data_IF_872572486683
#
_entry.id   IF_872572486683
#
_cell.length_a   1.000
_cell.length_b   1.000
_cell.length_c   1.000
_cell.angle_alpha   90.00
_cell.angle_beta   90.00
_cell.angle_gamma   90.00
#
_symmetry.space_group_name_H-M   'P 1'
#
loop_
_entity.id
_entity.type
_entity.pdbx_description
1 polymer ?
#
# COMPACT_ATOMS: atom_id res chain seq x y z
N UNK A 1 17.04 16.74 2.06
CA UNK A 1 16.94 15.48 3.00
C UNK A 1 16.26 14.45 1.64
N UNK A 2 17.04 13.41 1.32
CA UNK A 2 16.22 12.09 0.07
C UNK A 2 14.85 11.78 0.69
N UNK A 3 13.26 12.17 0.42
CA UNK A 3 12.35 11.47 0.93
C UNK A 3 12.27 10.44 0.85
N UNK A 4 12.84 9.44 1.37
CA UNK A 4 12.94 8.16 1.62
C UNK A 4 11.78 7.26 2.43
N UNK A 5 10.80 8.09 3.14
CA UNK A 5 9.72 7.71 3.63
C UNK A 5 8.69 8.06 2.80
N UNK A 6 8.47 8.95 1.75
CA UNK A 6 6.98 9.72 1.59
C UNK A 6 6.65 7.94 0.35
N UNK A 7 7.37 7.73 -0.27
CA UNK A 7 7.53 6.57 -0.92
C UNK A 7 6.04 5.59 -0.60
N UNK A 8 7.18 4.79 0.48
CA UNK A 8 7.24 3.50 1.21
C UNK A 8 5.36 3.62 1.82
N UNK A 9 5.10 4.86 2.33
CA UNK A 9 4.03 5.50 3.23
C UNK A 9 2.92 5.39 2.45
N UNK A 10 3.03 6.45 1.03
CA UNK A 10 2.10 7.03 -0.03
C UNK A 10 1.17 5.46 -0.37
N UNK A 11 2.55 4.23 -0.78
CA UNK A 11 2.36 3.14 -1.46
C UNK A 11 1.38 2.04 -0.31
N UNK A 12 2.00 1.86 0.65
CA UNK A 12 1.34 1.38 1.97
C UNK A 12 0.23 1.95 2.43
N UNK A 13 -0.23 2.97 2.20
CA UNK A 13 -1.57 3.61 2.26
C UNK A 13 -2.14 3.48 1.38
N UNK A 14 -1.95 3.57 -0.26
CA UNK A 14 -3.11 3.49 -0.98
C UNK A 14 -3.20 1.81 -1.03
N UNK A 15 -2.24 0.42 -1.05
CA UNK A 15 -2.29 -0.14 -1.58
C UNK A 15 -3.15 -1.23 -0.34
N UNK A 16 -2.92 -0.92 1.16
CA UNK A 16 -4.35 -0.88 2.00
C UNK A 16 -5.05 -0.55 2.04
N UNK A 17 -5.89 1.04 1.59
CA UNK A 17 -7.14 1.23 1.12
C UNK A 17 -7.80 0.31 0.05
N UNK A 18 -7.15 0.16 -1.17
CA UNK A 18 -7.58 -0.08 -2.01
C UNK A 18 -7.97 -1.43 -2.25
N UNK A 19 -6.98 -2.43 -1.00
CA UNK A 19 -7.29 -3.83 -0.82
C UNK A 19 -8.38 -4.16 -0.15
N UNK A 20 -8.96 -3.45 0.85
CA UNK A 20 -9.82 -3.14 1.87
C UNK A 20 -10.93 -2.96 1.27
N UNK A 21 -10.96 -1.48 0.15
CA UNK A 21 -12.00 -1.14 -0.90
C UNK A 21 -12.78 -2.36 -1.58
N UNK A 22 -11.84 -3.05 -2.05
CA UNK A 22 -12.17 -4.33 -3.25
C UNK A 22 -12.42 -5.45 -2.29
N UNK A 23 -12.09 -5.96 -0.84
CA UNK A 23 -13.18 -7.02 0.05
C UNK A 23 -14.20 -6.64 0.54
N UNK A 24 -13.96 -5.26 1.05
CA UNK A 24 -15.05 -5.19 1.71
C UNK A 24 -16.14 -4.68 1.09
N UNK A 25 -16.15 -4.29 -0.55
CA UNK A 25 -17.13 -3.93 -1.41
C UNK A 25 -18.32 -5.31 -1.75
N UNK A 26 -17.81 -6.36 -2.15
CA UNK A 26 -18.27 -7.32 -2.00
C UNK A 26 -19.02 -7.70 -0.85
N UNK A 27 -18.57 -7.70 0.50
CA UNK A 27 -19.06 -8.12 1.36
C UNK A 27 -20.54 -7.09 2.18
N UNK A 28 -20.11 -6.07 1.36
CA UNK A 28 -21.20 -4.87 1.83
C UNK A 28 -22.88 -4.44 0.73
N UNK A 29 -22.00 -4.97 0.12
CA UNK A 29 -22.86 -4.83 -0.92
C UNK A 29 -23.89 -5.69 -1.38
N UNK A 30 -23.83 -6.93 -0.67
CA UNK A 30 -24.12 -8.90 -1.94
C UNK A 30 -24.63 -9.35 -0.49
N UNK A 31 -24.07 -9.64 0.69
CA UNK A 31 -24.49 -10.01 2.12
C UNK A 31 -24.93 -9.44 2.61
N UNK A 32 -25.05 -8.27 2.98
CA UNK A 32 -25.23 -7.10 4.17
C UNK A 32 -24.68 -7.57 5.26
N UNK A 33 -23.99 -8.39 5.51
CA UNK A 33 -23.53 -9.08 6.69
C UNK A 33 -22.77 -8.39 7.34
N UNK A 34 -22.62 -8.17 9.05
CA UNK A 34 -21.36 -7.82 9.69
C UNK A 34 -20.08 -7.88 9.46
N UNK A 35 -19.40 -6.85 9.03
CA UNK A 35 -17.63 -6.61 9.10
C UNK A 35 -17.48 -7.08 10.24
N UNK A 36 -17.21 -8.26 10.84
CA UNK A 36 -16.80 -8.84 12.17
C UNK A 36 -14.97 -7.95 12.75
N UNK A 37 -14.98 -7.58 13.68
CA UNK A 37 -13.71 -7.23 14.16
C UNK A 37 -12.90 -8.07 13.57
N UNK A 38 -12.90 -9.69 14.03
CA UNK A 38 -11.75 -10.86 13.45
C UNK A 38 -11.49 -10.83 12.02
N UNK A 39 -12.41 -10.40 11.12
CA UNK A 39 -12.38 -10.49 9.71
C UNK A 39 -11.58 -8.91 8.95
N UNK A 40 -11.83 -7.90 9.71
CA UNK A 40 -10.92 -6.74 9.66
C UNK A 40 -9.65 -6.74 9.79
N UNK A 41 -9.78 -7.48 11.21
CA UNK A 41 -7.91 -7.46 10.99
C UNK A 41 -7.20 -8.54 10.56
N UNK A 42 -7.60 -9.61 10.06
CA UNK A 42 -7.46 -11.18 9.03
C UNK A 42 -7.26 -10.36 7.61
N UNK A 43 -7.89 -9.19 7.24
CA UNK A 43 -7.69 -8.41 5.96
C UNK A 43 -6.57 -7.17 6.32
N UNK A 44 -6.49 -6.85 7.18
CA UNK A 44 -5.74 -5.97 7.71
C UNK A 44 -4.09 -6.49 7.73
N UNK A 45 -4.25 -7.47 8.33
CA UNK A 45 -3.16 -8.38 8.90
C UNK A 45 -2.14 -8.61 7.33
N UNK A 46 -3.24 -9.20 6.38
CA UNK A 46 -2.82 -10.13 4.92
C UNK A 46 -2.58 -8.68 4.04
N UNK A 47 -3.22 -7.90 4.44
CA UNK A 47 -2.91 -6.46 3.49
C UNK A 47 -1.11 -5.98 4.10
N UNK A 48 -0.58 -5.62 4.96
CA UNK A 48 0.33 -5.41 6.05
C UNK A 48 1.19 -6.56 5.25
N UNK A 49 1.24 -8.02 5.62
CA UNK A 49 2.09 -8.82 5.19
C UNK A 49 2.70 -8.65 3.52
N UNK A 50 1.48 -8.44 2.82
CA UNK A 50 1.71 -8.90 1.37
C UNK A 50 2.32 -7.30 1.12
N UNK A 51 2.04 -6.14 1.27
CA UNK A 51 2.95 -4.69 0.99
C UNK A 51 4.27 -4.77 1.88
N UNK A 52 4.52 -5.47 2.84
CA UNK A 52 6.07 -6.07 3.44
C UNK A 52 6.74 -6.48 2.18
N UNK A 53 5.81 -7.51 2.10
CA UNK A 53 6.82 -8.90 1.22
C UNK A 53 6.95 -8.11 -0.06
N UNK A 54 6.02 -7.42 -0.67
CA UNK A 54 6.16 -7.00 -2.15
C UNK A 54 7.00 -5.40 -2.01
N UNK A 55 7.21 -4.91 -0.90
CA UNK A 55 8.16 -3.68 -1.07
C UNK A 55 9.40 -4.04 -0.63
N UNK A 56 9.45 -4.89 0.01
CA UNK A 56 11.18 -5.78 0.11
C UNK A 56 11.64 -6.31 -0.87
N UNK A 57 10.75 -7.16 -1.83
CA UNK A 57 11.24 -7.61 -2.83
C UNK A 57 11.61 -6.52 -4.16
N UNK A 58 10.75 -5.51 -4.44
CA UNK A 58 11.24 -4.19 -4.92
C UNK A 58 12.36 -3.60 -4.57
N UNK A 59 12.83 -2.89 -3.62
CA UNK A 59 13.48 -2.24 -2.96
C UNK A 59 14.52 -3.39 -3.13
N UNK A 60 14.63 -4.43 -2.69
CA UNK A 60 15.91 -5.30 -2.61
C UNK A 60 16.32 -5.98 -3.31
N UNK A 61 15.44 -5.66 -4.82
CA UNK A 61 16.03 -6.29 -6.11
C UNK A 61 16.67 -5.33 -6.90
N UNK A 62 15.91 -4.11 -6.84
CA UNK A 62 16.73 -2.81 -7.05
C UNK A 62 17.96 -2.38 -6.66
N UNK A 63 17.97 -2.22 -5.44
CA UNK A 63 19.45 -2.54 -4.65
C UNK A 63 20.83 -3.60 -5.17
N UNK A 64 20.37 -4.85 -5.13
CA UNK A 64 20.64 -5.48 -5.71
C UNK A 64 21.52 -5.31 -6.99
N UNK A 65 20.65 -4.97 -8.02
CA UNK A 65 20.86 -4.76 -9.28
C UNK A 65 21.25 -3.46 -9.30
N UNK A 66 21.43 -2.57 -8.71
CA UNK A 66 22.63 -0.54 -8.93
C UNK A 66 23.74 -1.53 -8.29
N UNK A 67 24.33 -2.80 -7.31
CA UNK A 67 25.58 -3.27 -6.82
C UNK A 67 25.86 -3.48 -8.00
N UNK A 68 25.28 -4.61 -8.61
CA UNK A 68 25.97 -5.25 -10.02
C UNK A 68 26.12 -4.82 -11.01
N UNK A 69 25.23 -3.52 -11.36
CA UNK A 69 25.83 -2.45 -12.16
C UNK A 69 26.82 -1.67 -12.04
N UNK A 70 26.86 -1.51 -11.00
CA UNK A 70 28.15 -0.37 -10.13
C UNK A 70 29.44 -1.77 -10.01
N UNK A 71 29.34 -2.95 -9.83
CA UNK A 71 30.61 -3.85 -10.20
C UNK A 71 31.04 -3.86 -11.82
N UNK A 72 30.04 -4.14 -12.96
CA UNK A 72 30.25 -3.90 -13.88
C UNK A 72 31.17 -2.97 -14.33
N UNK A 73 30.76 -1.77 -13.94
CA UNK A 73 31.11 -0.07 -14.54
C UNK A 73 32.48 -0.16 -14.30
N UNK A 74 32.48 -0.37 -13.11
CA UNK A 74 33.83 -0.46 -11.92
C UNK A 74 35.33 -1.78 -12.49
N UNK A 75 34.70 -2.33 -14.14
CA UNK A 75 35.18 -3.34 -14.09
C UNK A 75 36.31 -4.38 -13.13
N UNK A 76 35.69 -4.91 -11.81
CA UNK A 76 36.22 -5.37 -10.95
C UNK A 76 35.84 -6.97 -11.82
N UNK A 77 37.15 -7.18 -11.42
CA UNK A 77 37.72 -8.67 -12.13
C UNK A 77 36.67 -10.37 -11.15
N UNK A 78 36.23 -9.55 -10.30
CA UNK A 78 35.45 -10.61 -9.24
C UNK A 78 33.88 -10.25 -8.96
N UNK A 79 32.84 -11.01 -9.36
CA UNK A 79 31.43 -10.82 -9.54
C UNK A 79 30.97 -11.23 -8.03
N UNK A 80 30.29 -10.37 -7.48
CA UNK A 80 29.47 -10.43 -6.07
C UNK A 80 30.44 -9.87 -4.90
N UNK A 81 31.48 -9.39 -4.83
CA UNK A 81 32.54 -8.97 -3.70
C UNK A 81 31.58 -7.20 -3.10
N UNK A 82 31.17 -6.74 -3.76
CA UNK A 82 29.87 -5.39 -3.04
C UNK A 82 28.92 -6.33 -2.64
N UNK A 83 28.43 -7.28 -3.24
CA UNK A 83 27.35 -7.79 -2.09
C UNK A 83 27.49 -8.64 -1.40
N UNK A 84 28.30 -9.54 -1.20
CA UNK A 84 28.81 -9.72 0.16
C UNK A 84 29.53 -8.22 0.99
N UNK A 85 29.54 -7.48 0.93
CA UNK A 85 30.36 -6.28 1.39
C UNK A 85 29.09 -5.68 2.70
N UNK A 86 29.69 -4.76 3.25
CA UNK A 86 28.68 -4.33 4.03
C UNK A 86 27.83 -3.05 3.16
N UNK A 87 28.03 -2.82 2.18
CA UNK A 87 27.36 -2.35 1.07
C UNK A 87 26.03 -3.39 0.74
N UNK A 88 25.85 -4.29 1.38
CA UNK A 88 24.97 -5.68 0.58
C UNK A 88 23.85 -5.53 2.02
N UNK A 89 24.43 -6.13 2.85
CA UNK A 89 24.18 -5.39 4.31
C UNK A 89 23.49 -4.31 4.95
N UNK A 90 23.83 -3.21 4.09
CA UNK A 90 23.08 -1.81 4.05
C UNK A 90 21.84 -1.80 3.62
N UNK A 91 22.05 -2.56 2.19
CA UNK A 91 20.80 -2.35 1.57
C UNK A 91 19.60 -3.05 1.77
N UNK A 92 19.87 -4.56 2.55
CA UNK A 92 19.13 -5.23 2.96
C UNK A 92 18.37 -4.64 4.37
N UNK A 93 18.97 -3.92 5.00
CA UNK A 93 18.32 -3.47 6.01
C UNK A 93 17.46 -1.96 5.49
N UNK A 94 17.95 -1.10 4.89
CA UNK A 94 17.17 -0.32 3.95
C UNK A 94 15.64 -0.76 3.79
N UNK A 95 15.74 -1.74 2.59
CA UNK A 95 14.69 -2.40 2.09
C UNK A 95 13.94 -2.93 2.93
N UNK A 96 14.30 -3.81 3.82
CA UNK A 96 13.49 -3.96 5.47
C UNK A 96 12.66 -3.03 6.20
N UNK A 97 13.28 -1.75 6.68
CA UNK A 97 12.81 -0.73 6.65
C UNK A 97 11.85 -0.03 6.18
N UNK A 98 12.03 0.07 4.68
CA UNK A 98 11.06 0.31 3.99
C UNK A 98 9.49 -0.23 3.95
N UNK A 99 9.97 -1.47 3.63
CA UNK A 99 9.12 -2.58 3.68
C UNK A 99 8.44 -2.80 5.13
N UNK A 100 8.81 -2.48 6.14
CA UNK A 100 8.26 -2.24 7.34
C UNK A 100 7.23 -1.27 7.60
N UNK A 101 7.78 0.16 7.17
CA UNK A 101 6.79 1.39 7.08
C UNK A 101 5.44 1.12 6.30
N UNK A 102 6.06 0.77 4.83
CA UNK A 102 5.22 0.36 4.05
C UNK A 102 3.84 -0.65 4.13
N UNK A 103 4.18 -1.81 5.24
CA UNK A 103 3.51 -3.03 5.64
C UNK A 103 2.44 -2.45 7.02
N UNK A 104 3.48 -1.12 7.39
CA UNK A 104 2.63 -0.54 8.99
C UNK A 104 1.77 0.07 8.54
N UNK A 105 1.62 0.82 7.20
CA UNK A 105 0.77 2.24 6.49
C UNK A 105 -0.30 1.02 5.88
N UNK A 106 0.29 0.27 5.57
CA UNK A 106 -1.01 -0.44 4.61
C UNK A 106 -2.22 -1.27 5.95
N UNK A 107 -1.36 -1.97 7.09
CA UNK A 107 -2.15 -1.89 8.12
C UNK A 107 -3.59 -1.25 8.21
N UNK A 108 -2.57 -0.29 8.73
CA UNK A 108 -3.39 1.32 9.17
C UNK A 108 -4.44 1.88 8.24
N UNK A 109 -3.83 1.85 6.99
CA UNK A 109 -4.82 2.23 5.55
C UNK A 109 -5.97 1.47 5.38
N UNK A 110 -5.86 0.22 5.60
CA UNK A 110 -6.67 -0.99 5.56
C UNK A 110 -7.75 -0.97 6.93
N UNK A 111 -7.25 -0.73 8.15
CA UNK A 111 -8.29 -0.98 9.07
C UNK A 111 -8.90 0.70 9.26
N UNK A 112 -8.60 1.96 9.00
CA UNK A 112 -9.46 3.01 9.25
C UNK A 112 -10.94 2.98 8.11
N UNK A 113 -10.87 2.47 7.08
CA UNK A 113 -12.54 2.39 6.64
C UNK A 113 -13.13 0.83 7.00
N UNK A 114 -12.27 0.07 7.74
CA UNK A 114 -12.98 -1.42 8.38
C UNK A 114 -13.67 -0.79 9.60
N UNK A 115 -12.97 0.38 10.31
CA UNK A 115 -13.40 0.41 11.74
C UNK A 115 -14.33 1.54 11.32
N UNK A 116 -14.80 2.05 10.40
CA UNK A 116 -15.55 3.20 9.95
C UNK A 116 -16.96 2.28 9.70
N UNK A 117 -16.07 1.27 8.99
CA UNK A 117 -17.47 0.35 8.60
C UNK A 117 -18.18 -0.56 9.59
N UNK A 118 -17.46 -1.10 10.62
CA UNK A 118 -18.13 -1.22 11.78
C UNK A 118 -18.86 -0.78 12.49
N UNK A 119 -18.58 0.59 12.67
CA UNK A 119 -19.35 1.26 13.83
C UNK A 119 -20.22 2.13 13.28
N UNK A 120 -20.54 2.31 11.88
CA UNK A 120 -21.45 1.95 11.13
C UNK A 120 -23.27 1.82 11.19
N UNK A 121 -24.34 1.97 11.38
CA UNK A 121 -25.27 1.69 11.59
C UNK A 121 -25.63 0.39 10.65
N UNK A 122 -26.32 -0.21 10.41
CA UNK A 122 -26.94 -1.37 8.98
C UNK A 122 -27.30 -0.38 7.71
N UNK A 123 -27.96 0.97 7.85
CA UNK A 123 -28.55 1.41 6.58
C UNK A 123 -27.58 2.12 6.02
N UNK A 124 -26.39 2.83 6.83
CA UNK A 124 -25.16 3.80 6.50
C UNK A 124 -23.79 2.96 6.49
N UNK A 125 -23.79 1.74 6.00
CA UNK A 125 -22.11 0.57 5.76
C UNK A 125 -21.55 1.33 4.67
N UNK A 126 -22.06 1.77 3.72
CA UNK A 126 -21.89 2.13 2.65
C UNK A 126 -21.17 3.73 3.09
N UNK A 127 -20.49 4.21 4.01
CA UNK A 127 -20.16 5.30 4.37
C UNK A 127 -18.80 4.48 4.60
N UNK A 128 -18.41 3.26 4.69
CA UNK A 128 -17.35 2.97 4.84
C UNK A 128 -16.44 3.31 3.51
N UNK A 129 -17.40 2.74 2.43
CA UNK A 129 -16.41 3.06 0.97
C UNK A 129 -16.63 4.31 0.72
N UNK A 130 -17.11 4.92 0.94
CA UNK A 130 -16.87 6.48 1.17
C UNK A 130 -16.15 7.44 1.93
N UNK A 131 -15.64 6.79 3.13
CA UNK A 131 -14.49 7.27 3.73
C UNK A 131 -13.01 6.42 3.17
N UNK A 132 -13.29 5.52 2.69
CA UNK A 132 -11.77 4.61 1.53
C UNK A 132 -12.06 5.78 0.62
N UNK A 133 -12.68 6.09 -0.42
CA UNK A 133 -12.95 6.91 -1.67
C UNK A 133 -12.05 8.42 -0.75
N UNK A 134 -12.81 8.90 -0.19
CA UNK A 134 -11.98 10.44 0.62
C UNK A 134 -10.59 10.18 1.28
N UNK A 135 -10.43 9.00 1.78
CA UNK A 135 -8.86 8.85 2.31
C UNK A 135 -7.82 9.05 1.18
N UNK A 136 -8.57 8.05 0.01
CA UNK A 136 -7.52 7.85 -1.08
C UNK A 136 -6.94 9.37 -1.98
N UNK A 137 -8.46 9.93 -1.89
CA UNK A 137 -8.63 11.35 -2.61
C UNK A 137 -7.74 12.46 -1.59
N UNK A 138 -7.88 11.99 -0.40
CA UNK A 138 -6.74 12.83 1.03
C UNK A 138 -5.50 12.64 0.41
N UNK A 139 -5.08 11.45 0.33
CA UNK A 139 -4.04 10.76 0.01
C UNK A 139 -3.09 11.41 -1.39
N UNK A 140 -3.95 11.64 -2.24
CA UNK A 140 -3.77 11.61 -3.65
C UNK A 140 -3.28 13.07 -3.78
N UNK A 141 -4.20 14.22 -3.00
CA UNK A 141 -4.03 15.62 -2.66
C UNK A 141 -2.74 15.52 -1.98
N UNK A 142 -2.21 14.82 -0.76
CA UNK A 142 -1.18 15.08 -0.39
C UNK A 142 -0.04 14.94 -0.86
N UNK A 143 0.30 13.58 -2.03
CA UNK A 143 0.77 13.43 -2.96
C UNK A 143 1.93 14.17 -3.96
N UNK A 144 0.18 15.29 -4.04
CA UNK A 144 0.60 16.32 -4.98
C UNK A 144 1.60 17.06 -4.48
N UNK A 145 1.47 17.72 -3.36
CA UNK A 145 2.40 18.63 -2.50
C UNK A 145 3.67 18.20 -3.02
N UNK A 146 3.85 16.92 -2.42
CA UNK A 146 5.17 16.52 -1.97
C UNK A 146 5.63 16.35 -3.47
N UNK A 147 4.89 15.60 -4.95
CA UNK A 147 5.61 15.65 -5.95
C UNK A 147 5.70 17.01 -7.04
N UNK A 148 5.09 18.22 -5.93
CA UNK A 148 4.57 19.22 -6.96
C UNK A 148 3.95 19.36 -8.47
N UNK A 149 2.75 18.16 -7.87
CA UNK A 149 1.95 17.47 -8.99
C UNK A 149 0.77 18.30 -8.84
N UNK A 150 -0.41 18.35 -9.87
CA UNK A 150 -1.79 18.95 -9.75
C UNK A 150 -2.29 18.29 -8.67
N UNK A 151 -2.41 19.11 -7.34
CA UNK A 151 -3.41 18.15 -6.20
C UNK A 151 -4.77 17.82 -6.97
N UNK A 152 -5.38 18.70 -7.64
CA UNK A 152 -6.69 17.98 -8.02
C UNK A 152 -6.61 16.92 -8.98
N UNK A 153 -5.81 16.65 -9.85
CA UNK A 153 -5.46 15.20 -10.74
C UNK A 153 -4.90 14.38 -9.92
N UNK A 154 -4.06 14.35 -8.84
CA UNK A 154 -3.43 12.90 -8.04
C UNK A 154 -4.71 12.82 -7.64
N UNK A 155 -5.39 13.58 -6.44
CA UNK A 155 -6.82 13.12 -5.90
C UNK A 155 -7.88 12.62 -7.01
N UNK A 156 -8.39 12.76 -8.11
CA UNK A 156 -9.06 12.62 -9.04
C UNK A 156 -8.58 10.98 -9.36
N UNK A 157 -7.55 11.20 -9.95
CA UNK A 157 -6.95 9.38 -10.20
C UNK A 157 -6.97 8.51 -9.02
N UNK A 158 -6.61 9.28 -7.90
CA UNK A 158 -6.56 8.00 -6.65
C UNK A 158 -8.39 7.86 -6.20
N UNK A 159 -8.89 8.75 -6.27
CA UNK A 159 -10.29 8.44 -6.01
C UNK A 159 -11.69 7.66 -6.78
N UNK A 160 -10.87 8.09 -8.24
CA UNK A 160 -11.47 7.07 -9.31
C UNK A 160 -10.78 5.85 -9.20
N UNK A 161 -9.48 5.54 -9.23
CA UNK A 161 -9.01 4.29 -9.13
C UNK A 161 -9.46 3.25 -7.60
N UNK A 162 -10.23 4.03 -6.68
CA UNK A 162 -10.85 3.50 -5.56
C UNK A 162 -12.09 3.12 -6.04
N UNK A 163 -12.79 3.91 -6.99
CA UNK A 163 -14.16 3.61 -7.39
C UNK A 163 -14.25 2.33 -8.25
N UNK A 164 -13.27 2.52 -9.13
CA UNK A 164 -13.07 1.17 -9.91
C UNK A 164 -12.29 0.04 -9.40
N UNK A 165 -12.31 0.07 -8.40
CA UNK A 165 -11.44 -1.22 -7.50
C UNK A 165 -12.79 -1.88 -6.79
N UNK A 166 -13.50 -0.64 -6.04
CA UNK A 166 -14.71 -1.22 -5.50
C UNK A 166 -16.01 -1.91 -6.33
N UNK A 167 -16.10 -1.17 -7.72
CA UNK A 167 -16.75 -1.82 -8.73
C UNK A 167 -16.22 -3.34 -8.96
N UNK A 168 -14.84 -3.66 -8.93
CA UNK A 168 -14.36 -4.63 -9.51
C UNK A 168 -15.00 -5.94 -7.86
N UNK A 169 -14.65 -5.41 -6.72
CA UNK A 169 -15.20 -6.18 -6.07
C UNK A 169 -16.28 -6.51 -6.12
N UNK A 170 -17.37 -5.92 -6.23
CA UNK A 170 -18.69 -6.35 -6.26
C UNK A 170 -18.70 -7.32 -7.41
N UNK A 171 -18.35 -6.93 -8.46
CA UNK A 171 -18.40 -7.80 -9.58
C UNK A 171 -17.88 -9.26 -9.54
N UNK A 172 -16.52 -9.34 -8.87
CA UNK A 172 -15.77 -10.45 -8.30
C UNK A 172 -16.86 -11.20 -7.30
N UNK A 173 -17.44 -10.89 -6.36
CA UNK A 173 -18.08 -11.45 -5.32
C UNK A 173 -16.70 -11.96 -4.55
N UNK A 174 -15.94 -11.03 -4.29
CA UNK A 174 -14.71 -11.18 -3.33
C UNK A 174 -15.44 -11.56 -2.05
N UNK A 175 -15.61 -12.17 -1.37
CA UNK A 175 -15.82 -12.72 -0.21
C UNK A 175 -16.99 -12.24 0.27
#
# INVERSE_FOLDING_TARGET
>A
MKPFALLPVALGFSDGILNTLTLAAGRLVDSGEAITPTLALRIAAAAGIAGIFMLFVAEYAQARGDLARAEFMLNMGEHGRLIESRQGARALRASAGAALVSGGCAFLGSLLPLAVGMLAPRPVRMLGLGVAVVALGVLGALLARAVHGGMVRWASWMAGGGVVMGIVGVWLHIV
#
